data_IF_286344413074
#
_entry.id   IF_286344413074
#
_cell.length_a   1.000
_cell.length_b   1.000
_cell.length_c   1.000
_cell.angle_alpha   90.00
_cell.angle_beta   90.00
_cell.angle_gamma   90.00
#
_symmetry.space_group_name_H-M   'P 1'
#
loop_
_entity.id
_entity.type
_entity.pdbx_description
1 polymer ?
#
# COMPACT_ATOMS: atom_id res chain seq x y z
N UNK A 1 -28.61 -1.12 27.77
CA UNK A 1 -27.81 -0.69 26.24
C UNK A 1 -27.15 -1.70 26.00
N UNK A 2 -27.56 -2.69 24.60
CA UNK A 2 -25.73 -3.56 24.73
C UNK A 2 -25.40 -2.49 23.92
N UNK A 3 -23.53 -2.45 24.28
CA UNK A 3 -22.67 -2.03 23.69
C UNK A 3 -22.38 -3.35 22.89
N UNK A 4 -22.88 -3.26 21.76
CA UNK A 4 -22.14 -4.61 20.63
C UNK A 4 -21.00 -4.13 20.68
N UNK A 5 -19.55 -4.92 21.26
CA UNK A 5 -18.82 -5.27 21.02
C UNK A 5 -18.65 -5.68 19.29
N UNK A 6 -18.33 -4.66 18.21
CA UNK A 6 -18.06 -4.94 17.13
C UNK A 6 -16.82 -5.77 16.82
N UNK A 7 -17.32 -6.98 16.28
CA UNK A 7 -16.38 -8.39 16.00
C UNK A 7 -15.49 -7.81 14.75
N UNK A 8 -14.02 -8.32 14.90
CA UNK A 8 -13.40 -8.29 14.61
C UNK A 8 -13.34 -7.83 12.90
N UNK A 9 -14.26 -8.61 12.17
CA UNK A 9 -15.15 -9.37 11.03
C UNK A 9 -15.73 -7.49 10.52
N UNK A 10 -16.49 -6.75 11.32
CA UNK A 10 -17.62 -6.23 11.15
C UNK A 10 -16.64 -4.84 11.13
N UNK A 11 -15.36 -4.55 11.83
CA UNK A 11 -14.72 -3.33 11.26
C UNK A 11 -13.86 -3.56 10.14
N UNK A 12 -12.92 -4.80 9.72
CA UNK A 12 -12.71 -5.24 8.57
C UNK A 12 -13.64 -4.68 6.89
N UNK A 13 -14.71 -5.14 7.24
CA UNK A 13 -15.75 -4.98 6.27
C UNK A 13 -16.05 -3.54 5.98
N UNK A 14 -16.19 -2.66 7.27
CA UNK A 14 -16.46 -1.59 7.14
C UNK A 14 -15.17 -0.71 7.14
N UNK A 15 -14.02 -0.82 6.70
CA UNK A 15 -12.78 -0.36 6.44
C UNK A 15 -12.60 -0.44 4.80
N UNK A 16 -12.76 -1.62 4.47
CA UNK A 16 -12.31 -2.36 3.04
C UNK A 16 -13.83 -1.10 2.05
N UNK A 17 -15.28 -1.31 2.90
CA UNK A 17 -16.40 -0.66 1.66
C UNK A 17 -16.12 0.76 2.19
N UNK A 18 -15.47 1.29 3.25
CA UNK A 18 -14.83 2.66 2.97
C UNK A 18 -13.87 3.50 1.64
N UNK A 19 -13.12 2.31 1.41
CA UNK A 19 -11.85 2.61 0.81
C UNK A 19 -12.49 2.17 -0.38
N UNK A 20 -13.26 1.28 -0.82
CA UNK A 20 -14.04 1.34 -2.30
C UNK A 20 -14.82 2.65 -2.67
N UNK A 21 -15.11 3.41 -1.71
CA UNK A 21 -16.73 3.83 -1.80
C UNK A 21 -15.45 5.49 -1.72
N UNK A 22 -14.83 5.42 -1.36
CA UNK A 22 -14.01 6.91 -1.19
C UNK A 22 -12.25 7.25 -1.70
N UNK A 23 -11.75 6.09 -2.52
CA UNK A 23 -10.60 5.94 -3.22
C UNK A 23 -9.80 6.84 -3.29
N UNK A 24 -10.70 7.46 -4.28
CA UNK A 24 -10.45 8.67 -4.80
C UNK A 24 -10.49 10.27 -4.07
N UNK A 25 -11.18 10.21 -3.40
CA UNK A 25 -10.61 11.11 -1.90
C UNK A 25 -9.98 11.01 -0.99
N UNK A 26 -9.56 9.72 -0.81
CA UNK A 26 -8.85 9.24 -0.03
C UNK A 26 -7.33 9.72 -0.78
N UNK A 27 -6.94 9.21 -1.85
CA UNK A 27 -6.15 9.66 -3.01
C UNK A 27 -5.85 10.73 -2.42
N UNK A 28 -6.42 11.84 -3.00
CA UNK A 28 -6.47 13.56 -3.29
C UNK A 28 -5.73 13.88 -1.36
N UNK A 29 -6.29 13.18 -0.56
CA UNK A 29 -6.08 13.98 0.41
C UNK A 29 -4.60 13.21 1.06
N UNK A 30 -4.72 12.28 0.54
CA UNK A 30 -3.19 11.55 1.47
C UNK A 30 -1.57 11.44 -0.08
N UNK A 31 -1.96 11.44 -0.81
CA UNK A 31 -0.93 11.43 -1.62
C UNK A 31 -0.04 12.91 -1.61
N UNK A 32 -0.28 13.40 -0.84
CA UNK A 32 0.91 15.06 -0.62
C UNK A 32 0.90 15.41 0.51
N UNK A 33 0.63 14.63 1.50
CA UNK A 33 1.13 14.49 3.26
C UNK A 33 2.37 14.36 2.99
N UNK A 34 2.93 14.84 3.68
CA UNK A 34 4.64 15.05 3.95
C UNK A 34 4.60 14.04 5.39
N UNK A 35 5.25 12.79 5.32
CA UNK A 35 5.66 12.04 5.78
C UNK A 35 6.97 11.81 5.80
N UNK A 36 8.09 12.48 5.39
CA UNK A 36 9.62 12.42 5.51
C UNK A 36 10.03 12.18 6.68
N UNK A 37 9.56 12.77 8.15
CA UNK A 37 10.36 12.53 9.19
C UNK A 37 10.15 11.21 9.62
N UNK A 38 8.85 10.23 9.52
CA UNK A 38 8.89 9.08 10.00
C UNK A 38 9.45 8.16 8.64
N UNK A 39 9.61 8.49 7.22
CA UNK A 39 10.00 7.32 6.51
C UNK A 39 11.48 7.19 6.68
N UNK A 40 12.22 8.84 6.87
CA UNK A 40 13.71 8.60 6.66
C UNK A 40 14.11 8.02 8.18
N UNK A 41 13.09 7.99 9.59
CA UNK A 41 13.58 6.91 10.10
C UNK A 41 13.58 5.93 10.21
N UNK A 42 12.28 5.40 9.16
CA UNK A 42 12.78 3.74 8.88
C UNK A 42 13.67 3.24 7.64
N UNK A 43 14.23 4.71 6.98
CA UNK A 43 15.14 3.97 6.02
C UNK A 43 16.44 4.09 7.00
N UNK A 44 16.54 4.53 7.82
CA UNK A 44 17.62 4.81 8.73
C UNK A 44 18.25 3.08 9.35
N UNK A 45 17.31 2.71 9.17
CA UNK A 45 17.20 1.67 10.29
C UNK A 45 17.91 0.33 9.39
N UNK A 46 17.40 0.35 7.85
CA UNK A 46 17.81 -0.53 6.54
C UNK A 46 18.72 -0.77 6.00
N UNK A 47 19.29 -1.75 5.82
CA UNK A 47 20.97 -2.09 4.93
C UNK A 47 20.32 -1.10 3.56
N UNK A 48 21.47 -0.50 3.08
CA UNK A 48 21.57 0.37 1.75
C UNK A 48 20.94 -0.77 0.74
N UNK A 49 19.90 0.04 -0.01
CA UNK A 49 18.98 -0.76 -0.94
C UNK A 49 18.45 -2.06 -0.96
N UNK A 50 17.97 -1.99 0.53
CA UNK A 50 16.78 -3.26 0.70
C UNK A 50 15.91 -3.61 0.17
N UNK A 51 15.43 -4.33 0.03
CA UNK A 51 13.80 -4.61 -0.78
C UNK A 51 13.04 -4.40 0.32
N UNK A 52 12.20 -3.68 0.12
CA UNK A 52 10.76 -3.31 1.14
C UNK A 52 9.55 -3.77 0.68
N UNK A 53 8.77 -4.50 1.96
CA UNK A 53 7.56 -4.48 1.14
C UNK A 53 6.31 -3.42 1.92
N UNK A 54 5.41 -2.90 0.58
CA UNK A 54 4.51 -1.46 0.88
C UNK A 54 3.01 -2.44 1.29
N UNK A 55 2.63 -2.65 2.12
CA UNK A 55 1.12 -3.55 2.53
C UNK A 55 0.17 -2.90 2.48
N UNK A 56 -0.54 -2.73 1.82
CA UNK A 56 -1.92 -2.30 1.87
C UNK A 56 -1.36 -0.20 1.38
N UNK A 57 -1.05 -0.20 0.22
CA UNK A 57 0.33 1.12 0.01
C UNK A 57 -0.21 2.18 -0.38
N UNK A 58 -2.20 2.70 -0.90
CA UNK A 58 -2.88 3.02 -0.86
C UNK A 58 -2.41 3.90 -1.80
N UNK A 59 -2.04 5.01 -1.48
CA UNK A 59 -1.70 6.29 -2.96
C UNK A 59 -0.83 5.95 -3.61
N UNK A 60 0.15 4.84 -3.22
CA UNK A 60 1.41 4.67 -3.40
C UNK A 60 2.73 5.70 -2.90
N UNK A 61 2.16 7.15 -2.07
CA UNK A 61 3.05 7.87 -2.10
C UNK A 61 4.47 7.59 -1.41
N UNK A 62 4.79 6.46 -0.33
CA UNK A 62 5.74 6.47 0.10
C UNK A 62 6.81 4.84 -0.66
N UNK A 63 6.22 4.07 -1.82
CA UNK A 63 6.64 3.31 -2.73
C UNK A 63 7.25 4.22 -3.38
N UNK A 64 6.71 5.80 -3.68
CA UNK A 64 7.97 6.23 -4.62
C UNK A 64 8.88 6.77 -4.27
N UNK A 65 8.76 7.34 -2.67
CA UNK A 65 9.67 7.76 -2.08
C UNK A 65 10.75 6.77 -2.20
N UNK A 66 10.58 5.62 -1.55
CA UNK A 66 11.96 4.50 -1.34
C UNK A 66 12.17 4.23 -2.71
N UNK A 67 11.51 4.24 -3.95
CA UNK A 67 12.03 4.32 -5.18
C UNK A 67 13.41 5.41 -5.77
N UNK A 68 12.77 6.27 -5.29
CA UNK A 68 13.40 7.50 -5.33
C UNK A 68 14.87 7.60 -4.63
N UNK A 69 15.36 7.25 -3.70
CA UNK A 69 16.01 6.27 -2.52
C UNK A 69 16.78 5.04 -2.75
N UNK A 70 16.95 4.46 -4.27
CA UNK A 70 17.38 3.39 -4.94
C UNK A 70 17.11 2.19 -4.11
N UNK A 71 15.96 1.69 -3.80
CA UNK A 71 15.36 0.52 -2.81
C UNK A 71 14.58 0.00 -3.81
N UNK A 72 14.72 -1.74 -3.59
CA UNK A 72 13.67 -2.30 -4.29
C UNK A 72 12.62 -2.67 -3.58
N UNK A 73 11.18 -2.17 -4.57
CA UNK A 73 10.10 -2.23 -3.73
C UNK A 73 9.12 -3.21 -4.33
N UNK A 74 8.36 -3.83 -3.42
CA UNK A 74 7.33 -4.67 -4.01
C UNK A 74 5.55 -4.18 -2.94
N UNK A 75 5.06 -3.37 -3.59
CA UNK A 75 3.54 -2.73 -3.17
C UNK A 75 2.50 -3.66 -3.90
N UNK A 76 1.10 -3.36 -2.37
CA UNK A 76 -0.35 -3.94 -3.38
C UNK A 76 -1.15 -3.31 -2.21
N UNK A 77 -2.29 -3.41 -2.98
CA UNK A 77 -3.47 -2.69 -2.10
C UNK A 77 -4.68 -3.64 -2.32
N UNK A 78 -5.53 -3.70 -1.65
CA UNK A 78 -6.51 -4.26 -1.60
C UNK A 78 -7.45 -3.61 -2.49
N UNK A 79 -7.60 -2.30 -2.73
CA UNK A 79 -8.35 -1.75 -3.57
C UNK A 79 -7.55 -1.15 -4.99
N UNK A 80 -8.81 -2.16 -5.90
CA UNK A 80 -7.61 -1.74 -7.38
C UNK A 80 -7.95 -0.18 -8.00
N UNK A 81 -8.50 0.61 -7.43
CA UNK A 81 -8.52 1.79 -7.87
C UNK A 81 -7.24 2.41 -6.76
N UNK A 82 -6.94 2.27 -6.02
CA UNK A 82 -5.84 2.72 -5.38
C UNK A 82 -4.85 2.22 -5.75
N UNK A 83 -4.71 1.20 -6.35
CA UNK A 83 -3.29 0.06 -6.82
C UNK A 83 -3.07 0.86 -8.09
N UNK A 84 -4.26 1.12 -9.03
CA UNK A 84 -4.42 1.88 -10.21
C UNK A 84 -3.68 3.03 -10.10
N UNK A 85 -4.03 4.19 -9.21
CA UNK A 85 -3.42 5.02 -8.88
C UNK A 85 -2.20 5.13 -8.63
N UNK A 86 -1.68 4.02 -7.32
CA UNK A 86 -0.62 3.98 -7.07
C UNK A 86 0.40 3.73 -7.73
N UNK A 87 0.29 3.05 -8.85
CA UNK A 87 0.85 2.21 -9.97
C UNK A 87 1.42 3.58 -11.79
N UNK A 88 0.36 4.81 -11.49
CA UNK A 88 0.49 6.09 -12.17
C UNK A 88 1.44 6.76 -11.52
N UNK A 89 1.20 6.96 -10.05
CA UNK A 89 2.53 7.72 -9.46
C UNK A 89 3.85 7.03 -8.95
N UNK A 90 3.68 5.78 -8.93
CA UNK A 90 5.73 5.53 -8.35
C UNK A 90 5.69 4.65 -10.09
N UNK A 91 4.98 4.82 -10.97
CA UNK A 91 5.89 3.92 -12.14
C UNK A 91 6.78 2.64 -12.15
N UNK A 92 5.85 1.63 -11.19
CA UNK A 92 5.87 0.57 -11.54
C UNK A 92 4.63 0.08 -10.52
N UNK A 93 4.41 -1.43 -10.83
CA UNK A 93 3.24 -2.36 -10.85
C UNK A 93 2.99 -2.28 -9.31
N UNK A 94 1.65 -2.26 -8.68
CA UNK A 94 1.10 -2.48 -7.98
C UNK A 94 -0.04 -3.83 -7.61
N UNK A 95 0.48 -4.66 -6.96
CA UNK A 95 -0.64 -5.93 -7.26
C UNK A 95 -1.93 -5.81 -6.13
N UNK A 96 -2.73 -6.10 -7.01
CA UNK A 96 -4.14 -6.58 -6.19
C UNK A 96 -4.86 -7.84 -6.26
N UNK A 97 -5.82 -8.22 -4.96
CA UNK A 97 -6.97 -9.17 -5.32
C UNK A 97 -7.03 -9.78 -6.60
N UNK A 98 -7.64 -8.71 -7.69
CA UNK A 98 -8.27 -8.84 -9.13
C UNK A 98 -6.92 -9.24 -10.15
N UNK A 99 -6.10 -8.23 -10.02
CA UNK A 99 -4.75 -8.13 -11.27
C UNK A 99 -4.48 -9.72 -11.61
N UNK A 100 -5.13 -11.14 -11.50
CA UNK A 100 -4.34 -12.05 -12.31
C UNK A 100 -3.16 -13.09 -11.77
N UNK A 101 -2.69 -12.25 -10.63
CA UNK A 101 -2.11 -13.33 -9.84
C UNK A 101 -2.40 -13.38 -8.98
N UNK A 102 -2.91 -14.64 -8.13
CA UNK A 102 -2.75 -15.23 -6.74
C UNK A 102 -1.35 -14.51 -6.46
N UNK A 103 -1.20 -14.45 -5.02
CA UNK A 103 -0.17 -14.23 -4.68
C UNK A 103 1.02 -15.28 -4.32
N UNK A 104 1.03 -16.27 -5.50
CA UNK A 104 2.49 -16.60 -6.07
C UNK A 104 3.54 -16.38 -5.73
N UNK A 105 4.25 -16.58 -4.48
CA UNK A 105 6.25 -16.79 -4.46
C UNK A 105 6.27 -17.59 -5.40
N UNK A 106 6.72 -17.19 -6.63
CA UNK A 106 7.28 -17.82 -7.69
C UNK A 106 9.00 -18.24 -7.17
N UNK A 107 8.82 -19.78 -7.05
CA UNK A 107 9.71 -20.44 -6.32
C UNK A 107 10.66 -20.52 -7.21
N UNK A 108 10.79 -20.34 -8.58
CA UNK A 108 11.20 -20.21 -9.61
C UNK A 108 13.02 -18.56 -10.02
N UNK A 109 13.58 -19.07 -9.07
CA UNK A 109 15.06 -18.92 -8.94
C UNK A 109 15.62 -20.15 -9.09
N UNK A 110 16.15 -20.71 -10.19
CA UNK A 110 17.25 -21.53 -10.68
C UNK A 110 18.09 -21.28 -10.92
#
# INVERSE_FOLDING_TARGET
>A
MECSLLRSGDILNRTTEYYRANAEQFYRGAVGLDTSLLRDKFLDLLPRNAHILDAGCGSGRDTKAFLAKDYTVTAFDASPVLATKAEELCVQPVLTQDNGRGFFYDNTIS
#
